data_IF_028365296958
#
_entry.id   IF_028365296958
#
_cell.length_a   1.000
_cell.length_b   1.000
_cell.length_c   1.000
_cell.angle_alpha   90.00
_cell.angle_beta   90.00
_cell.angle_gamma   90.00
#
_symmetry.space_group_name_H-M   'P 1'
#
loop_
_entity.id
_entity.type
_entity.pdbx_description
1 polymer ?
#
# COMPACT_ATOMS: atom_id res chain seq x y z
N UNK A 1 1.80 -7.02 1.21
CA UNK A 1 1.93 -6.63 -0.28
C UNK A 1 1.64 -7.33 -1.72
N UNK A 2 2.01 -8.63 -1.69
CA UNK A 2 1.56 -9.87 -2.56
C UNK A 2 0.07 -9.70 -2.81
N UNK A 3 -0.40 -10.20 -1.58
CA UNK A 3 -1.98 -10.14 -1.84
C UNK A 3 -2.89 -9.18 -2.32
N UNK A 4 -2.19 -7.79 -1.89
CA UNK A 4 -2.89 -6.98 -2.30
C UNK A 4 -2.77 -6.44 -3.66
N UNK A 5 -1.67 -6.58 -4.80
CA UNK A 5 -1.21 -6.87 -6.19
C UNK A 5 -2.51 -7.70 -6.46
N UNK A 6 -2.37 -8.43 -5.90
CA UNK A 6 -3.52 -9.96 -6.33
C UNK A 6 -4.77 -10.07 -6.75
N UNK A 7 -5.54 -9.21 -5.62
CA UNK A 7 -6.57 -8.72 -6.12
C UNK A 7 -6.92 -7.58 -7.12
N UNK A 8 -6.23 -6.86 -8.01
CA UNK A 8 -6.33 -6.48 -8.47
C UNK A 8 -5.42 -6.80 -10.07
N UNK A 9 -4.50 -7.93 -10.00
CA UNK A 9 -3.88 -8.47 -10.72
C UNK A 9 -5.07 -8.90 -12.51
N UNK A 10 -4.24 -7.71 -13.51
CA UNK A 10 -4.73 -7.61 -14.82
C UNK A 10 -6.30 -6.95 -14.95
N UNK A 11 -6.52 -6.45 -13.56
CA UNK A 11 -7.34 -5.12 -14.03
C UNK A 11 -7.26 -3.95 -14.66
N UNK A 12 -8.52 -3.51 -14.79
CA UNK A 12 -8.36 -1.74 -15.79
C UNK A 12 -8.89 -0.99 -13.73
N UNK A 13 -8.81 0.31 -14.12
CA UNK A 13 -8.90 1.12 -13.14
C UNK A 13 -11.08 1.26 -13.03
N UNK A 14 -11.50 0.89 -14.18
CA UNK A 14 -12.49 0.40 -14.54
C UNK A 14 -13.23 -0.68 -13.80
N UNK A 15 -12.63 -1.36 -14.08
CA UNK A 15 -12.71 -2.83 -13.04
C UNK A 15 -12.69 -2.89 -11.65
N UNK A 16 -11.84 -2.14 -11.37
CA UNK A 16 -11.86 -1.47 -9.76
C UNK A 16 -12.55 -1.06 -9.52
N UNK A 17 -13.05 0.15 -9.79
CA UNK A 17 -14.05 1.40 -9.78
C UNK A 17 -15.54 0.48 -9.58
N UNK A 18 -15.63 -0.44 -10.62
CA UNK A 18 -16.96 -0.89 -10.34
C UNK A 18 -17.28 -2.21 -9.44
N UNK A 19 -16.41 -2.85 -8.75
CA UNK A 19 -16.32 -3.50 -7.83
C UNK A 19 -16.23 -3.31 -6.49
N UNK A 20 -17.27 -3.49 -5.61
CA UNK A 20 -17.13 -2.34 -4.46
C UNK A 20 -16.38 -3.59 -3.47
N UNK A 21 -16.66 -4.87 -3.54
CA UNK A 21 -15.95 -6.04 -2.63
C UNK A 21 -14.60 -6.14 -2.80
N UNK A 22 -14.50 -5.55 -4.20
CA UNK A 22 -12.83 -5.64 -4.32
C UNK A 22 -11.81 -4.98 -3.73
N UNK A 23 -12.43 -3.29 -3.96
CA UNK A 23 -12.11 -1.66 -3.12
C UNK A 23 -12.16 -2.20 -1.67
N UNK A 24 -13.11 -2.99 -1.05
CA UNK A 24 -13.02 -3.19 0.43
C UNK A 24 -11.97 -4.26 0.84
N UNK A 25 -11.36 -5.03 0.19
CA UNK A 25 -10.27 -6.23 0.42
C UNK A 25 -9.03 -5.36 -0.01
N UNK A 26 -8.85 -4.17 -1.30
CA UNK A 26 -7.65 -3.87 -1.39
C UNK A 26 -7.25 -2.66 -0.47
N UNK A 27 -8.12 -1.94 0.53
CA UNK A 27 -8.47 -0.88 1.18
C UNK A 27 -7.43 -1.64 2.90
N UNK A 28 -8.42 -2.81 2.62
CA UNK A 28 -7.67 -3.53 4.28
C UNK A 28 -6.44 -3.97 4.39
N UNK A 29 -6.29 -4.05 3.03
CA UNK A 29 -4.61 -5.25 2.31
C UNK A 29 -3.57 -3.48 3.12
N UNK A 30 -4.40 -2.33 2.52
CA UNK A 30 -3.26 -1.05 2.37
C UNK A 30 -2.95 -0.90 3.93
N UNK A 31 -4.02 -0.80 4.59
CA UNK A 31 -4.59 -0.45 6.26
C UNK A 31 -3.64 -0.87 6.98
N UNK A 32 -3.54 -2.56 6.50
CA UNK A 32 -2.36 -3.29 6.87
C UNK A 32 -0.76 -3.07 7.00
N UNK A 33 -0.98 -2.77 5.65
CA UNK A 33 0.45 -2.36 5.15
C UNK A 33 0.83 -1.14 6.03
N UNK A 34 0.18 0.18 5.86
CA UNK A 34 0.21 1.45 7.00
C UNK A 34 0.37 1.35 8.33
N UNK A 35 -0.46 0.18 8.81
CA UNK A 35 -0.17 -0.32 10.13
C UNK A 35 0.95 -0.86 10.47
N UNK A 36 1.61 -1.66 9.77
CA UNK A 36 3.22 -2.74 9.94
C UNK A 36 3.66 -1.92 9.83
N UNK A 37 3.88 -0.62 8.78
CA UNK A 37 4.77 0.36 8.68
C UNK A 37 5.13 1.36 9.88
N UNK A 38 3.56 1.86 10.61
CA UNK A 38 4.10 2.64 11.64
C UNK A 38 4.51 2.15 13.01
N UNK A 39 4.72 0.74 12.82
CA UNK A 39 5.37 -0.35 14.14
C UNK A 39 6.82 -0.48 14.01
N UNK A 40 7.20 -0.36 12.63
CA UNK A 40 8.67 -0.04 12.49
C UNK A 40 9.54 0.91 13.29
N UNK A 41 10.46 0.31 13.71
CA UNK A 41 11.31 1.05 15.01
C UNK A 41 12.00 2.31 14.19
N UNK A 42 12.08 3.20 14.44
CA UNK A 42 13.24 4.72 13.93
C UNK A 42 14.32 4.05 13.64
N UNK A 43 15.49 3.20 13.85
CA UNK A 43 16.58 2.43 14.21
C UNK A 43 16.61 1.76 12.77
N UNK A 44 15.25 1.02 12.56
CA UNK A 44 15.39 0.40 11.57
C UNK A 44 15.57 1.10 10.02
N UNK A 45 14.62 2.15 10.11
CA UNK A 45 14.02 3.42 8.81
C UNK A 45 15.13 4.17 8.67
N UNK A 46 16.00 4.62 9.88
CA UNK A 46 17.05 5.14 9.45
C UNK A 46 17.99 4.35 8.44
N UNK A 47 18.52 3.03 9.09
CA UNK A 47 19.33 2.30 8.84
C UNK A 47 18.58 2.07 7.09
N UNK A 48 17.65 1.86 6.76
CA UNK A 48 17.08 1.95 5.37
C UNK A 48 16.66 3.04 4.65
N UNK A 49 17.43 4.09 4.35
CA UNK A 49 17.03 5.16 4.45
C UNK A 49 15.88 5.70 2.33
N UNK A 50 16.26 4.68 1.97
CA UNK A 50 16.32 4.46 0.58
C UNK A 50 14.00 4.04 0.49
N UNK A 51 13.71 3.25 1.52
CA UNK A 51 12.69 3.12 1.44
C UNK A 51 11.64 4.32 1.95
N UNK A 52 10.41 4.57 1.37
CA UNK A 52 9.57 5.83 1.42
C UNK A 52 8.56 5.42 2.26
N UNK A 53 9.40 5.10 3.84
CA UNK A 53 9.11 5.04 4.97
C UNK A 53 7.71 6.13 5.14
N UNK A 54 7.58 6.98 4.88
CA UNK A 54 6.65 8.27 5.48
C UNK A 54 5.48 8.06 4.37
N UNK A 55 5.44 7.68 2.83
CA UNK A 55 4.57 7.45 2.33
C UNK A 55 3.72 6.09 2.81
N UNK A 56 4.68 5.26 2.95
CA UNK A 56 4.08 3.86 3.29
C UNK A 56 3.32 4.18 4.74
N UNK A 57 3.88 4.46 5.57
CA UNK A 57 3.17 5.23 6.77
C UNK A 57 1.82 6.41 6.66
N UNK A 58 1.61 7.27 5.27
CA UNK A 58 1.05 7.34 5.33
C UNK A 58 -0.39 7.29 4.73
N UNK A 59 -0.30 5.74 4.05
CA UNK A 59 -1.42 5.01 3.24
C UNK A 59 -2.45 5.11 4.19
N UNK A 60 -2.60 4.99 4.97
CA UNK A 60 -3.52 4.63 6.17
C UNK A 60 -4.50 6.44 5.86
N UNK A 61 -3.87 7.13 6.08
CA UNK A 61 -4.08 8.71 6.21
C UNK A 61 -5.23 8.95 4.80
N UNK A 62 -4.41 8.59 3.93
CA UNK A 62 -5.23 8.34 2.68
C UNK A 62 -6.46 7.88 2.35
N UNK A 63 -6.31 6.56 3.47
CA UNK A 63 -7.22 5.84 2.91
C UNK A 63 -8.35 6.34 3.74
N UNK A 64 -8.44 6.74 4.60
CA UNK A 64 -9.40 7.64 5.51
C UNK A 64 -9.90 7.87 4.13
N UNK A 65 -9.99 9.26 3.69
CA UNK A 65 -10.40 10.11 2.50
C UNK A 65 -11.11 9.14 1.38
N UNK A 66 -10.35 7.83 1.25
CA UNK A 66 -11.46 7.01 0.42
C UNK A 66 -12.97 6.66 0.80
N UNK A 67 -12.70 6.47 2.47
CA UNK A 67 -13.88 5.31 2.58
C UNK A 67 -14.88 6.56 2.81
N UNK A 68 -14.71 7.71 2.72
CA UNK A 68 -15.68 8.71 2.72
C UNK A 68 -16.23 9.32 1.38
N UNK A 69 -15.71 7.90 0.42
CA UNK A 69 -15.83 8.24 -0.91
C UNK A 69 -15.02 9.50 -2.27
N UNK A 70 -14.06 9.99 -1.55
CA UNK A 70 -13.20 11.50 -1.85
C UNK A 70 -11.96 10.64 -2.81
N UNK A 71 -11.73 9.81 -3.23
CA UNK A 71 -10.79 9.08 -3.70
C UNK A 71 -10.46 7.58 -4.41
N UNK A 72 -11.12 7.09 -4.91
CA UNK A 72 -10.66 5.78 -5.05
C UNK A 72 -9.31 5.62 -6.06
N UNK A 73 -9.15 6.52 -6.97
CA UNK A 73 -8.25 6.63 -7.85
C UNK A 73 -6.57 6.75 -7.35
N UNK A 74 -6.74 7.35 -6.08
CA UNK A 74 -5.54 7.38 -4.92
C UNK A 74 -5.36 5.74 -4.31
N UNK A 75 -6.05 5.26 -4.20
CA UNK A 75 -6.31 3.77 -3.52
C UNK A 75 -5.94 3.13 -4.68
N UNK A 76 -6.47 3.44 -6.06
CA UNK A 76 -5.62 2.56 -7.46
C UNK A 76 -4.35 2.52 -7.89
N UNK A 77 -3.73 3.54 -7.85
CA UNK A 77 -2.57 4.54 -7.62
C UNK A 77 -1.77 3.72 -6.59
N UNK A 78 -2.11 3.97 -5.37
CA UNK A 78 -1.08 3.34 -4.53
C UNK A 78 -0.80 1.63 -4.68
N UNK A 79 -1.74 0.94 -4.65
CA UNK A 79 -1.67 -0.49 -5.30
C UNK A 79 -0.81 -0.97 -6.37
N UNK A 80 -1.59 0.19 -7.63
CA UNK A 80 -0.56 -0.29 -9.34
C UNK A 80 0.46 0.50 -9.21
N UNK A 81 1.36 1.40 -8.74
CA UNK A 81 2.48 1.86 -8.45
C UNK A 81 3.53 2.31 -7.59
N UNK A 82 2.36 2.46 -6.01
CA UNK A 82 3.46 2.71 -4.37
C UNK A 82 3.72 1.67 -4.52
N UNK A 83 2.68 0.56 -4.11
CA UNK A 83 3.24 -0.58 -4.09
C UNK A 83 4.60 -1.76 -4.97
N UNK A 84 4.52 -1.43 -5.81
CA UNK A 84 5.62 -1.92 -6.94
C UNK A 84 6.78 -1.12 -6.50
N UNK A 85 6.71 -0.25 -6.08
CA UNK A 85 7.95 1.00 -6.24
C UNK A 85 8.73 0.39 -5.15
N UNK A 86 7.90 0.21 -3.92
CA UNK A 86 7.91 -0.40 -2.60
C UNK A 86 8.97 -2.05 -2.61
N UNK A 87 8.22 -2.41 -3.18
CA UNK A 87 8.13 -4.02 -2.96
C UNK A 87 9.41 -4.21 -3.25
N UNK A 88 10.80 -4.27 -3.84
CA UNK A 88 12.07 -4.80 -4.02
C UNK A 88 12.92 -4.23 -3.00
N UNK A 89 12.31 -3.00 -2.68
CA UNK A 89 13.45 -2.34 -1.52
C UNK A 89 13.00 -2.99 -0.23
N UNK A 90 11.87 -3.66 0.28
CA UNK A 90 11.94 -4.24 1.61
C UNK A 90 11.93 -5.58 1.59
N UNK A 91 11.66 -6.76 0.62
CA UNK A 91 12.08 -7.39 0.09
C UNK A 91 14.04 -7.72 0.65
N UNK A 92 14.59 -6.76 -0.14
CA UNK A 92 15.91 -6.51 0.17
C UNK A 92 16.19 -6.38 1.39
N UNK A 93 15.63 -5.38 2.34
CA UNK A 93 15.81 -5.18 3.72
C UNK A 93 15.78 -6.80 4.50
N UNK A 94 13.92 -7.64 4.79
CA UNK A 94 13.98 -8.55 4.69
C UNK A 94 14.88 -9.69 4.15
N UNK A 95 15.77 -10.10 3.43
CA UNK A 95 16.95 -10.93 2.71
C UNK A 95 17.79 -10.16 3.77
N UNK A 96 18.18 -9.62 3.69
CA UNK A 96 19.83 -8.85 4.88
C UNK A 96 19.48 -9.29 6.71
N UNK A 97 18.10 -9.16 6.78
CA UNK A 97 17.71 -9.75 8.27
C UNK A 97 18.35 -11.19 8.58
#
# INVERSE_FOLDING_TARGET
MEVAEEFVSGWTYEDFAADRKTQFAVIRALEIIGEATKNIPYEVREKYPFVPWKDLAGIRDKLIHAYFGVNLKVVWLSIKEGIPEAKPDIKRILDEM
#
